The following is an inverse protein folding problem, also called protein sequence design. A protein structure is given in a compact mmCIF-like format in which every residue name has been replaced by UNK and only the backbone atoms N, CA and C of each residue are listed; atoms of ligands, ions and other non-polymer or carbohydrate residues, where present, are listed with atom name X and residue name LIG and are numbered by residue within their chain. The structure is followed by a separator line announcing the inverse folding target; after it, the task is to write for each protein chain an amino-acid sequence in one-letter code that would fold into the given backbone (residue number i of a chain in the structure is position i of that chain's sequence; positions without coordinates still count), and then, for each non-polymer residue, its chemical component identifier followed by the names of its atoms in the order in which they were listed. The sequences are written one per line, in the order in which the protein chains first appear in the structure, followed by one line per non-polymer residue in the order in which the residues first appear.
data_IF_280732436797
#
_entry.id   IF_280732436797
#
_cell.length_a   1.000
_cell.length_b   1.000
_cell.length_c   1.000
_cell.angle_alpha   90.00
_cell.angle_beta   90.00
_cell.angle_gamma   90.00
#
_symmetry.space_group_name_H-M   'P 1'
#
loop_
_entity.id
_entity.type
_entity.pdbx_description
1 polymer ?
#
# COMPACT_ATOMS: atom_id res chain seq x y z
N UNK A 1 -19.87 10.35 0.21
CA UNK A 1 -19.69 9.54 -1.02
C UNK A 1 -17.60 9.19 -1.54
N UNK A 2 -18.07 10.35 -2.39
CA UNK A 2 -16.71 10.47 -3.46
C UNK A 2 -15.19 10.50 -2.09
N UNK A 3 -15.30 11.58 -1.32
CA UNK A 3 -14.42 11.62 -0.12
C UNK A 3 -14.38 10.12 0.80
N UNK A 4 -15.18 9.84 1.34
CA UNK A 4 -15.16 8.46 2.13
C UNK A 4 -14.75 7.35 1.28
N UNK A 5 -15.12 7.03 -0.24
CA UNK A 5 -14.36 6.01 -1.30
C UNK A 5 -13.30 6.36 -1.04
N UNK A 6 -12.49 7.75 -1.79
CA UNK A 6 -10.71 8.00 -1.23
C UNK A 6 -10.42 7.20 -0.01
N UNK A 7 -10.82 7.86 0.92
CA UNK A 7 -10.67 7.79 2.06
C UNK A 7 -10.20 6.09 2.31
N UNK A 8 -11.35 5.23 1.94
CA UNK A 8 -11.79 4.20 2.24
C UNK A 8 -10.30 3.41 1.19
N UNK A 9 -10.18 3.65 0.10
CA UNK A 9 -8.87 3.20 -1.13
C UNK A 9 -7.41 3.61 -0.65
N UNK A 10 -7.46 4.82 0.33
CA UNK A 10 -6.43 5.32 1.38
C UNK A 10 -6.11 4.35 2.45
N UNK A 11 -7.32 3.78 3.02
CA UNK A 11 -6.92 2.79 4.32
C UNK A 11 -6.31 1.14 4.03
N UNK A 12 -7.01 0.93 2.64
CA UNK A 12 -6.79 -0.59 2.07
C UNK A 12 -5.48 -0.15 1.78
N UNK A 13 -4.97 0.34 0.68
CA UNK A 13 -3.92 0.76 0.66
C UNK A 13 -2.31 0.58 1.27
N UNK A 14 -2.82 1.36 2.46
CA UNK A 14 -1.82 1.22 3.93
C UNK A 14 -1.59 -0.68 3.87
N UNK A 15 -3.14 -1.09 4.53
CA UNK A 15 -3.33 -2.24 4.43
C UNK A 15 -1.99 -3.10 3.85
N UNK A 16 -2.65 -3.03 2.44
CA UNK A 16 -1.91 -4.09 1.09
C UNK A 16 -0.39 -3.37 1.34
N UNK A 17 0.12 -2.59 2.09
CA UNK A 17 1.57 -2.07 1.52
C UNK A 17 1.99 -3.05 3.09
N UNK A 18 1.58 -2.68 3.93
CA UNK A 18 1.96 -3.37 5.16
C UNK A 18 1.96 -5.49 5.18
N UNK A 19 0.82 -5.48 4.27
CA UNK A 19 0.98 -7.02 4.11
C UNK A 19 1.63 -7.81 3.23
N UNK A 20 2.30 -6.56 1.82
CA UNK A 20 3.09 -7.14 0.87
C UNK A 20 4.62 -7.01 1.83
N UNK A 21 4.72 -5.97 2.66
CA UNK A 21 6.32 -6.07 3.59
C UNK A 21 6.46 -7.41 4.42
N UNK A 22 5.03 -7.87 4.94
CA UNK A 22 5.03 -8.98 5.87
C UNK A 22 5.48 -10.64 4.99
N UNK A 23 5.16 -10.20 4.20
CA UNK A 23 5.14 -11.22 3.24
C UNK A 23 6.52 -11.44 2.43
N UNK A 24 7.21 -10.31 2.22
CA UNK A 24 8.19 -10.54 1.76
C UNK A 24 9.06 -10.48 2.45
N UNK A 25 9.08 -10.16 4.18
CA UNK A 25 10.28 -10.15 5.43
C UNK A 25 10.13 -11.88 5.82
N UNK A 26 8.86 -12.17 5.77
CA UNK A 26 8.58 -13.83 6.28
C UNK A 26 9.25 -15.19 5.40
N UNK A 27 8.67 -14.68 4.42
CA UNK A 27 8.71 -15.80 3.38
C UNK A 27 9.94 -15.99 2.59
N UNK A 28 10.81 -14.47 2.36
CA UNK A 28 11.37 -14.27 1.05
C UNK A 28 12.69 -13.51 1.83
N UNK A 29 13.22 -13.63 3.04
CA UNK A 29 14.00 -13.01 3.75
C UNK A 29 14.18 -11.17 3.27
N UNK A 30 13.07 -10.72 2.79
CA UNK A 30 13.33 -9.03 2.64
C UNK A 30 13.44 -8.58 1.20
N UNK A 31 14.31 -9.60 0.39
CA UNK A 31 15.02 -10.12 -0.73
C UNK A 31 14.12 -10.17 -2.20
N UNK A 32 12.68 -10.37 -1.72
CA UNK A 32 11.48 -10.39 -3.01
C UNK A 32 11.39 -9.15 -3.83
N UNK A 33 11.99 -9.01 -4.41
CA UNK A 33 11.75 -7.82 -5.83
C UNK A 33 10.34 -7.11 -5.99
N UNK A 34 9.33 -8.25 -6.57
CA UNK A 34 8.09 -8.14 -7.26
C UNK A 34 7.62 -8.06 -5.66
N UNK A 35 7.57 -8.36 -4.40
CA UNK A 35 7.12 -8.30 -2.89
C UNK A 35 7.32 -6.30 -2.88
N UNK A 36 8.51 -6.15 -3.09
CA UNK A 36 8.89 -4.61 -2.79
C UNK A 36 8.52 -3.98 -3.98
N UNK A 37 8.24 -4.17 -4.91
CA UNK A 37 7.54 -3.46 -6.17
C UNK A 37 6.16 -2.97 -5.58
N UNK A 38 5.27 -3.98 -5.46
CA UNK A 38 3.51 -4.40 -4.81
C UNK A 38 3.85 -3.25 -3.70
N UNK A 39 4.03 -3.86 -2.54
CA UNK A 39 4.41 -2.57 -1.23
C UNK A 39 4.61 -1.26 -2.04
N UNK A 40 5.43 -1.02 -2.80
CA UNK A 40 5.91 0.58 -3.34
C UNK A 40 5.07 1.10 -4.00
N UNK A 41 4.45 0.50 -4.66
CA UNK A 41 2.93 0.36 -5.65
C UNK A 41 1.65 1.22 -4.55
N UNK A 42 2.11 0.20 -3.86
CA UNK A 42 0.27 0.39 -2.67
C UNK A 42 1.01 1.72 -1.98
N UNK A 43 1.88 1.90 -1.10
CA UNK A 43 2.18 3.30 -0.96
C UNK A 43 1.95 4.58 -1.18
N UNK A 44 2.35 4.65 -2.86
CA UNK A 44 2.37 5.26 -3.64
C UNK A 44 0.66 6.01 -3.70
N UNK A 45 0.04 4.79 -4.26
CA UNK A 45 -1.42 4.77 -4.39
C UNK A 45 -2.24 5.36 -2.91
N UNK A 46 -1.71 4.95 -1.68
CA UNK A 46 -2.35 5.74 -0.91
C UNK A 46 -1.78 7.34 -0.39
N UNK A 47 -0.49 7.30 -0.89
CA UNK A 47 -0.20 9.28 -0.90
C UNK A 47 -0.91 9.45 -1.72
N UNK A 48 -1.34 9.34 -3.21
CA UNK A 48 -1.95 10.05 -4.26
C UNK A 48 -2.93 9.84 -3.28
N UNK A 49 -4.15 8.76 -2.96
CA UNK A 49 -5.28 9.39 -2.39
C UNK A 49 -5.22 10.28 -1.03
N UNK A 50 -4.19 10.60 0.11
CA UNK A 50 -3.88 11.15 0.64
C UNK A 50 -4.00 12.87 0.27
N UNK A 51 -3.25 12.80 -1.10
CA UNK A 51 -3.32 14.23 -1.67
C UNK A 51 -4.60 14.38 -2.32
N UNK A 52 -5.56 13.71 -2.96
CA UNK A 52 -7.00 14.16 -2.98
C UNK A 52 -7.86 14.55 -1.68
N UNK A 53 -7.77 14.40 -0.82
CA UNK A 53 -8.40 14.24 0.52
C UNK A 53 -8.07 15.81 1.11
N UNK A 54 -7.13 16.53 1.01
CA UNK A 54 -7.28 17.89 0.86
C UNK A 54 -8.20 18.62 0.28
#
# INVERSE_FOLDING_TARGET
MLKEEIFRRYQLNLACASVRKTINNSCFGGGDKTHMQEENKAYKTAADCSGLMK
#
